data_IF_631235483923
#
_entry.id   IF_631235483923
#
_cell.length_a   1.000
_cell.length_b   1.000
_cell.length_c   1.000
_cell.angle_alpha   90.00
_cell.angle_beta   90.00
_cell.angle_gamma   90.00
#
_symmetry.space_group_name_H-M   'P 1'
#
loop_
_entity.id
_entity.type
_entity.pdbx_description
1 polymer ?
#
# COMPACT_ATOMS: atom_id res chain seq x y z
N UNK A 1 -30.93 -5.94 2.46
CA UNK A 1 -29.15 -6.23 1.86
C UNK A 1 -28.81 -4.98 0.88
N UNK A 2 -28.64 -3.72 1.08
CA UNK A 2 -28.66 -2.76 0.39
C UNK A 2 -27.38 -3.30 -0.91
N UNK A 3 -27.03 -2.79 -2.30
CA UNK A 3 -27.12 -2.87 -3.69
C UNK A 3 -25.20 -3.28 -3.29
N UNK A 4 -24.74 -4.33 -3.00
CA UNK A 4 -23.13 -3.99 -3.07
C UNK A 4 -22.24 -3.77 -3.78
N UNK A 5 -22.88 -3.36 -5.37
CA UNK A 5 -22.32 -2.85 -6.48
C UNK A 5 -22.92 -1.38 -6.29
N UNK A 6 -23.23 -0.45 -5.72
CA UNK A 6 -23.60 0.95 -6.05
C UNK A 6 -22.64 1.30 -4.72
N UNK A 7 -21.62 0.74 -3.85
CA UNK A 7 -20.88 0.99 -2.28
C UNK A 7 -19.67 0.96 -3.82
N UNK A 8 -19.35 -0.44 -4.24
CA UNK A 8 -17.60 -0.39 -5.08
C UNK A 8 -17.39 0.55 -5.99
N UNK A 9 -18.17 0.85 -6.65
CA UNK A 9 -18.03 2.19 -7.55
C UNK A 9 -17.53 3.53 -7.26
N UNK A 10 -18.12 3.85 -6.63
CA UNK A 10 -18.11 5.23 -5.46
C UNK A 10 -16.82 5.17 -4.50
N UNK A 11 -16.35 4.14 -3.97
CA UNK A 11 -15.35 3.99 -3.42
C UNK A 11 -13.97 3.71 -4.14
N UNK A 12 -13.98 2.48 -5.12
CA UNK A 12 -13.10 2.93 -6.59
C UNK A 12 -12.62 4.09 -6.78
N UNK A 13 -13.53 5.33 -7.63
CA UNK A 13 -13.45 7.09 -7.52
C UNK A 13 -12.49 7.13 -6.49
N UNK A 14 -13.03 7.52 -5.24
CA UNK A 14 -12.24 8.24 -4.37
C UNK A 14 -10.78 7.61 -4.04
N UNK A 15 -10.68 5.77 -4.20
CA UNK A 15 -9.52 5.62 -4.09
C UNK A 15 -8.48 5.56 -5.49
N UNK A 16 -9.17 5.79 -6.14
CA UNK A 16 -8.03 6.43 -7.66
C UNK A 16 -7.98 7.81 -7.56
N UNK A 17 -8.64 8.67 -7.30
CA UNK A 17 -8.41 9.58 -6.58
C UNK A 17 -7.39 10.33 -5.88
N UNK A 18 -7.52 9.37 -4.29
CA UNK A 18 -6.81 9.63 -3.16
C UNK A 18 -5.20 8.83 -3.08
N UNK A 19 -5.09 8.19 -4.05
CA UNK A 19 -4.25 7.07 -3.75
C UNK A 19 -3.25 7.13 -5.60
N UNK A 20 -4.13 7.32 -6.08
CA UNK A 20 -3.52 6.92 -7.67
C UNK A 20 -3.51 8.39 -8.64
N UNK A 21 -3.93 9.30 -8.14
CA UNK A 21 -3.61 11.07 -8.38
C UNK A 21 -4.58 11.20 -9.91
N UNK A 22 -5.67 10.35 -9.93
CA UNK A 22 -6.74 10.56 -10.75
C UNK A 22 -7.20 11.96 -11.04
N UNK A 23 -6.90 13.05 -10.33
CA UNK A 23 -7.56 14.15 -10.26
C UNK A 23 -5.48 15.30 -10.75
N UNK A 24 -5.20 14.65 -10.08
CA UNK A 24 -3.49 15.09 -10.59
C UNK A 24 -2.77 15.35 -11.89
N UNK A 25 -3.97 14.47 -13.17
CA UNK A 25 -3.60 14.25 -14.40
C UNK A 25 -4.11 15.32 -15.06
N UNK A 26 -3.08 16.41 -15.29
CA UNK A 26 -3.23 17.47 -16.02
C UNK A 26 -2.89 17.46 -17.47
N UNK A 27 -3.91 16.37 -18.15
CA UNK A 27 -3.65 15.93 -19.44
C UNK A 27 -4.39 16.88 -20.27
N UNK A 28 -4.22 17.04 -21.17
CA UNK A 28 -4.04 18.40 -22.25
C UNK A 28 -5.29 17.29 -23.41
N UNK A 29 -5.24 15.97 -23.47
CA UNK A 29 -5.33 15.50 -24.96
C UNK A 29 -7.01 14.36 -24.15
N UNK A 30 -7.72 13.92 -24.97
CA UNK A 30 -8.88 13.14 -24.23
C UNK A 30 -8.35 11.77 -24.32
N UNK A 31 -7.33 11.24 -25.38
CA UNK A 31 -6.64 10.35 -24.89
C UNK A 31 -5.98 9.89 -24.13
N UNK A 32 -4.82 10.89 -23.35
CA UNK A 32 -4.01 10.67 -22.39
C UNK A 32 -5.01 10.71 -20.85
N UNK A 33 -5.65 11.54 -20.89
CA UNK A 33 -7.25 11.44 -20.00
C UNK A 33 -7.50 10.86 -19.64
N UNK A 34 -8.41 9.46 -20.66
CA UNK A 34 -8.68 8.46 -20.72
C UNK A 34 -7.85 7.16 -20.20
N UNK A 35 -6.74 7.02 -20.64
CA UNK A 35 -5.73 6.49 -20.35
C UNK A 35 -5.05 6.50 -19.13
N UNK A 36 -5.12 7.89 -18.38
CA UNK A 36 -4.51 7.89 -17.06
C UNK A 36 -5.92 7.51 -15.75
N UNK A 37 -6.91 7.66 -16.32
CA UNK A 37 -8.47 7.22 -16.20
C UNK A 37 -8.37 5.33 -15.50
N UNK A 38 -7.74 5.05 -16.70
CA UNK A 38 -8.13 3.63 -16.87
C UNK A 38 -7.02 3.04 -16.10
N UNK A 39 -5.80 3.68 -16.10
CA UNK A 39 -4.74 3.37 -15.57
C UNK A 39 -4.74 3.60 -13.77
N UNK A 40 -5.57 4.32 -13.65
CA UNK A 40 -5.97 4.72 -12.00
C UNK A 40 -6.96 3.74 -11.37
N UNK A 41 -7.51 3.42 -12.50
CA UNK A 41 -9.15 2.40 -11.45
C UNK A 41 -8.29 0.79 -11.79
N UNK A 42 -7.11 0.56 -12.93
CA UNK A 42 -6.15 -1.16 -12.79
C UNK A 42 -5.78 -0.63 -11.60
N UNK A 43 -4.83 0.52 -11.12
CA UNK A 43 -3.56 0.25 -10.11
C UNK A 43 -5.28 0.49 -8.83
N UNK A 44 -5.93 0.69 -8.46
CA UNK A 44 -7.31 0.41 -7.37
C UNK A 44 -7.67 -1.26 -6.93
N UNK A 45 -8.18 -1.89 -8.33
CA UNK A 45 -8.22 -3.22 -7.88
C UNK A 45 -6.70 -3.98 -8.07
N UNK A 46 -5.78 -3.97 -8.73
CA UNK A 46 -4.69 -4.46 -8.29
C UNK A 46 -4.07 -4.65 -7.07
N UNK A 47 -3.96 -3.25 -6.35
CA UNK A 47 -4.29 -2.94 -4.63
C UNK A 47 -5.51 -3.28 -3.31
N UNK A 48 -6.33 -3.94 -4.42
CA UNK A 48 -7.15 -4.58 -3.63
C UNK A 48 -7.37 -6.15 -3.67
N UNK A 49 -6.64 -6.55 -4.70
CA UNK A 49 -6.49 -8.32 -4.57
C UNK A 49 -4.97 -8.75 -4.11
N UNK A 50 -3.67 -7.50 -3.52
CA UNK A 50 -2.99 -7.60 -2.98
C UNK A 50 -2.87 -7.46 -1.58
N UNK A 51 -3.99 -6.47 -1.25
CA UNK A 51 -4.64 -6.19 0.05
C UNK A 51 -5.39 -7.48 0.67
N UNK A 52 -6.03 -8.09 -0.36
CA UNK A 52 -6.83 -9.33 0.33
C UNK A 52 -5.35 -10.49 0.83
N UNK A 53 -4.46 -10.81 -0.05
CA UNK A 53 -3.55 -11.73 1.00
C UNK A 53 -2.73 -10.67 1.97
N UNK A 54 -2.71 -9.49 2.08
CA UNK A 54 -1.56 -8.92 2.67
C UNK A 54 -2.60 -9.38 4.66
N UNK A 55 -3.70 -9.15 4.09
CA UNK A 55 -4.96 -9.32 5.17
C UNK A 55 -4.92 -10.59 6.10
N UNK A 56 -4.38 -11.80 5.02
CA UNK A 56 -4.12 -12.91 5.95
C UNK A 56 -3.33 -12.70 7.30
N UNK A 57 -2.55 -12.44 7.40
CA UNK A 57 -1.09 -11.27 8.36
C UNK A 57 -1.42 -10.63 9.06
N UNK A 58 -2.59 -9.23 8.25
CA UNK A 58 -2.70 -8.38 8.86
C UNK A 58 -4.40 -7.99 8.41
N UNK A 59 -4.99 -8.29 9.59
CA UNK A 59 -6.17 -8.34 9.25
C UNK A 59 -6.75 -6.86 9.11
N UNK A 60 -6.71 -6.28 9.80
CA UNK A 60 -7.14 -4.58 9.83
C UNK A 60 -6.45 -3.97 9.14
N UNK A 61 -5.47 -4.16 8.12
CA UNK A 61 -4.79 -3.08 6.76
C UNK A 61 -5.77 -2.59 6.56
N UNK A 62 -5.45 -1.13 5.64
CA UNK A 62 -5.47 -0.98 4.45
C UNK A 62 -4.38 -0.74 3.47
N UNK A 63 -4.78 0.29 2.40
CA UNK A 63 -4.22 0.47 1.32
C UNK A 63 -2.73 1.16 1.77
N UNK A 64 -2.71 1.76 2.56
CA UNK A 64 -1.52 3.17 2.68
C UNK A 64 -0.79 1.91 3.65
N UNK A 65 -1.59 1.03 4.70
CA UNK A 65 -0.32 -0.18 5.16
C UNK A 65 0.55 -0.59 4.63
N UNK A 66 -0.16 -1.25 3.02
CA UNK A 66 0.26 -1.83 2.24
C UNK A 66 1.43 -0.95 1.08
N UNK A 67 1.17 0.13 1.16
CA UNK A 67 2.06 1.05 0.66
C UNK A 67 2.99 1.10 2.01
N UNK A 68 2.89 1.68 2.58
CA UNK A 68 4.27 1.49 3.62
C UNK A 68 4.74 0.63 3.77
N UNK A 69 4.31 -0.90 3.59
CA UNK A 69 5.40 -2.08 3.89
C UNK A 69 6.04 -2.26 2.32
N UNK A 70 5.76 -2.41 1.50
CA UNK A 70 6.69 -2.08 0.44
C UNK A 70 7.35 -0.74 0.09
N UNK A 71 6.84 0.42 0.35
CA UNK A 71 8.18 1.53 0.83
C UNK A 71 8.99 0.93 2.00
N UNK A 72 9.00 0.46 2.93
CA UNK A 72 9.65 0.43 3.97
C UNK A 72 10.97 -0.95 3.40
N UNK A 73 10.50 -1.84 2.49
CA UNK A 73 11.02 -2.96 2.22
C UNK A 73 12.48 -2.16 1.28
N UNK A 74 11.41 -1.40 0.45
CA UNK A 74 12.47 -0.42 -0.60
C UNK A 74 13.86 0.23 -0.44
N UNK A 75 13.47 1.15 1.13
CA UNK A 75 14.10 1.88 1.93
C UNK A 75 15.32 0.95 2.45
N UNK A 76 14.78 -0.43 2.95
CA UNK A 76 15.59 -1.42 3.94
C UNK A 76 16.86 -1.94 2.61
N UNK A 77 15.96 -1.85 1.65
CA UNK A 77 17.39 -2.48 0.53
C UNK A 77 18.10 -1.70 -0.37
N UNK A 78 17.67 -0.15 -0.37
CA UNK A 78 18.08 0.91 -0.74
C UNK A 78 19.49 0.96 0.56
N UNK A 79 18.96 0.85 1.86
CA UNK A 79 20.02 0.70 2.90
C UNK A 79 20.87 0.20 2.73
N UNK A 80 20.83 -1.64 2.68
CA UNK A 80 21.53 -2.43 2.62
C UNK A 80 23.00 -2.08 1.84
N UNK A 81 22.74 -1.66 0.82
CA UNK A 81 23.31 -1.07 -0.91
C UNK A 81 24.86 -0.31 0.10
N UNK A 82 24.42 0.52 0.89
CA UNK A 82 25.63 1.35 1.37
C UNK A 82 26.07 1.04 3.17
N UNK A 83 25.84 -0.04 3.25
CA UNK A 83 26.68 -0.99 4.29
C UNK A 83 27.41 -1.41 4.24
N UNK A 84 28.57 -1.54 4.52
CA UNK A 84 30.21 -2.51 3.82
C UNK A 84 29.67 -3.81 4.54
N UNK A 85 29.04 -4.11 5.00
CA UNK A 85 28.00 -5.25 5.64
C UNK A 85 26.88 -5.69 5.70
N UNK A 86 26.18 -7.42 5.60
CA UNK A 86 25.32 -6.84 5.57
C UNK A 86 25.16 -7.42 7.03
N UNK A 87 24.04 -6.87 7.55
CA UNK A 87 23.35 -6.53 9.16
C UNK A 87 23.23 -8.53 9.66
N UNK A 88 23.17 -8.78 10.79
CA UNK A 88 22.91 -10.35 10.79
C UNK A 88 21.45 -10.44 10.79
N UNK A 89 20.87 -11.65 10.39
CA UNK A 89 19.42 -11.78 10.38
C UNK A 89 18.55 -11.24 11.16
N UNK A 90 18.53 -11.39 12.20
CA UNK A 90 18.11 -10.79 13.53
C UNK A 90 18.00 -9.76 13.52
N UNK A 91 18.65 -8.49 13.36
CA UNK A 91 18.99 -7.63 13.07
C UNK A 91 18.50 -6.84 12.06
N UNK A 92 18.38 -7.87 10.86
CA UNK A 92 17.43 -7.25 9.65
C UNK A 92 16.44 -7.31 9.62
N UNK A 93 15.85 -8.36 10.32
CA UNK A 93 14.08 -8.68 10.18
C UNK A 93 13.74 -7.77 11.34
N UNK A 94 14.35 -7.14 12.67
CA UNK A 94 13.90 -6.01 13.25
C UNK A 94 13.70 -4.54 12.72
N UNK A 95 15.10 -4.33 11.63
CA UNK A 95 15.07 -3.13 10.74
C UNK A 95 13.84 -3.22 10.06
N UNK A 96 13.68 -4.64 9.36
CA UNK A 96 12.23 -4.54 8.81
C UNK A 96 10.64 -4.20 8.98
N UNK A 97 10.69 -4.93 10.50
CA UNK A 97 9.45 -4.48 11.13
C UNK A 97 9.52 -3.07 11.83
N UNK A 98 10.49 -2.23 12.32
CA UNK A 98 10.83 -0.97 12.24
C UNK A 98 9.98 -0.15 10.49
N UNK A 99 10.49 -0.12 10.03
CA UNK A 99 10.27 0.51 8.64
C UNK A 99 9.82 0.10 8.20
N UNK A 100 9.21 -0.68 7.72
CA UNK A 100 7.66 -0.76 7.30
C UNK A 100 6.62 -0.57 8.11
N UNK A 101 6.90 -0.24 9.68
CA UNK A 101 5.49 0.19 10.19
C UNK A 101 5.80 2.14 10.21
N UNK A 102 6.63 2.25 9.78
CA UNK A 102 6.65 3.85 10.18
C UNK A 102 5.66 4.81 9.54
N UNK A 103 5.20 4.11 8.14
CA UNK A 103 3.89 4.93 7.47
C UNK A 103 2.35 4.34 7.72
N UNK A 104 2.74 2.77 8.77
CA UNK A 104 1.37 2.43 8.83
C UNK A 104 0.35 3.45 9.47
N UNK A 105 -1.05 3.14 9.36
CA UNK A 105 -2.05 3.94 10.50
C UNK A 105 -2.56 2.86 11.03
N UNK A 106 -2.77 1.52 10.55
CA UNK A 106 -3.17 0.45 11.28
C UNK A 106 -2.25 -0.04 12.20
N UNK A 107 -2.05 -0.39 13.71
CA UNK A 107 -1.37 -1.32 14.64
C UNK A 107 -1.06 -2.85 13.94
N UNK A 108 0.27 -3.09 14.02
CA UNK A 108 0.18 -4.20 13.79
C UNK A 108 -0.43 -5.22 14.79
N UNK A 109 -0.79 -6.36 14.69
CA UNK A 109 -1.33 -7.29 15.43
C UNK A 109 0.01 -7.98 16.28
N UNK A 110 0.59 -7.25 16.82
CA UNK A 110 1.06 -8.41 17.81
C UNK A 110 0.63 -8.86 18.58
N UNK A 111 0.33 -10.31 18.70
CA UNK A 111 -0.46 -11.15 19.46
C UNK A 111 0.62 -11.44 20.93
N UNK A 112 1.05 -10.56 21.20
CA UNK A 112 1.35 -10.15 23.07
C UNK A 112 1.37 -8.58 23.38
N UNK A 113 -0.04 -8.95 24.25
CA UNK A 113 -0.20 -8.33 24.87
C UNK A 113 1.13 -7.46 25.71
N UNK A 114 1.01 -5.93 26.03
CA UNK A 114 1.72 -5.31 26.63
C UNK A 114 1.76 -5.65 28.36
N UNK A 115 2.51 -6.37 28.51
CA UNK A 115 2.57 -6.54 30.04
C UNK A 115 2.97 -5.30 30.60
#
# INVERSE_FOLDING_TARGET
MPDARCSSRQFNFRDAKQFWGLEDFMNLSQTAVTNAANLAFFMVNLSYLQLLDFRQHNPDSGIIDLKAYYRGFRYVREMLKMLPEIPEPILLTQIFAKLTALGRIHPVSTGVEPS
#
